data_IF_411427201614
#
_entry.id   IF_411427201614
#
_cell.length_a   1.000
_cell.length_b   1.000
_cell.length_c   1.000
_cell.angle_alpha   90.00
_cell.angle_beta   90.00
_cell.angle_gamma   90.00
#
_symmetry.space_group_name_H-M   'P 1'
#
loop_
_entity.id
_entity.type
_entity.pdbx_description
1 polymer ?
#
# COMPACT_ATOMS: atom_id res chain seq x y z
N UNK A 1 5.96 4.28 -23.13
CA UNK A 1 5.88 3.50 -21.78
C UNK A 1 6.03 4.45 -21.09
N UNK A 2 4.19 4.20 -20.27
CA UNK A 2 3.52 4.52 -19.27
C UNK A 2 3.76 3.79 -17.40
N UNK A 3 3.48 5.15 -16.93
CA UNK A 3 3.74 4.48 -15.23
C UNK A 3 2.51 4.22 -14.70
N UNK A 4 1.37 4.00 -15.74
CA UNK A 4 -0.02 4.06 -15.36
C UNK A 4 0.04 2.57 -14.44
N UNK A 5 -0.80 2.56 -13.20
CA UNK A 5 -1.12 1.48 -12.56
C UNK A 5 -2.84 1.42 -13.28
N UNK A 6 -3.29 0.04 -13.67
CA UNK A 6 -4.44 -0.37 -14.01
C UNK A 6 -5.23 -1.23 -13.69
N UNK A 7 -6.43 -1.08 -13.18
CA UNK A 7 -7.24 -2.21 -12.12
C UNK A 7 -8.36 -2.29 -13.04
N UNK A 8 -8.50 -3.70 -13.58
CA UNK A 8 -9.15 -4.84 -14.16
C UNK A 8 -10.10 -5.48 -12.75
N UNK A 9 -11.60 -5.14 -13.61
CA UNK A 9 -13.00 -5.95 -12.80
C UNK A 9 -13.07 -7.18 -13.80
N UNK A 10 -13.46 -8.64 -13.74
CA UNK A 10 -13.80 -9.62 -14.16
C UNK A 10 -15.58 -9.07 -14.23
N UNK A 11 -16.46 -8.57 -15.26
CA UNK A 11 -17.99 -8.42 -14.96
C UNK A 11 -18.67 -10.15 -14.49
N UNK A 12 -18.42 -10.87 -14.86
CA UNK A 12 -18.57 -12.44 -14.40
C UNK A 12 -18.74 -13.09 -13.13
N UNK A 13 -17.12 -12.56 -12.81
CA UNK A 13 -16.79 -13.90 -11.23
C UNK A 13 -16.01 -12.70 -10.40
N UNK A 14 -16.26 -11.39 -10.46
CA UNK A 14 -15.46 -9.89 -9.70
C UNK A 14 -14.04 -10.15 -9.45
N UNK A 15 -13.35 -11.06 -10.12
CA UNK A 15 -12.00 -10.96 -9.64
C UNK A 15 -11.23 -9.95 -10.49
N UNK A 16 -10.62 -8.90 -9.73
CA UNK A 16 -9.43 -8.22 -9.56
C UNK A 16 -8.16 -8.44 -9.98
N UNK A 17 -7.94 -7.85 -11.42
CA UNK A 17 -6.39 -7.73 -11.81
C UNK A 17 -6.16 -6.73 -11.62
N UNK A 18 -4.65 -6.04 -11.43
CA UNK A 18 -3.93 -5.15 -11.79
C UNK A 18 -2.34 -5.46 -12.80
N UNK A 19 -2.65 -4.50 -13.91
CA UNK A 19 -1.32 -4.12 -14.72
C UNK A 19 -0.60 -2.87 -14.19
N UNK A 20 0.73 -3.15 -13.80
CA UNK A 20 1.83 -2.08 -13.70
C UNK A 20 2.88 -2.55 -14.61
N UNK A 21 3.75 -1.88 -14.73
CA UNK A 21 5.24 -1.89 -15.50
C UNK A 21 5.48 -3.29 -16.25
N UNK A 22 4.56 -3.28 -17.22
CA UNK A 22 4.50 -4.22 -17.89
C UNK A 22 4.21 -5.45 -17.35
N UNK A 23 4.03 -5.79 -15.98
CA UNK A 23 3.59 -7.26 -15.54
C UNK A 23 1.68 -6.99 -15.17
N UNK A 24 0.87 -8.09 -15.37
CA UNK A 24 -0.35 -7.85 -14.68
C UNK A 24 -0.11 -9.51 -13.68
N UNK A 25 -0.68 -9.07 -12.32
CA UNK A 25 -1.13 -10.00 -11.02
C UNK A 25 -2.56 -10.13 -11.02
N UNK A 26 -3.25 -11.02 -11.15
CA UNK A 26 -4.68 -11.93 -10.96
C UNK A 26 -4.96 -11.93 -9.40
N UNK A 27 -5.95 -12.25 -9.24
CA UNK A 27 -6.89 -12.57 -8.06
C UNK A 27 -6.43 -11.75 -6.90
N UNK A 28 -6.60 -10.15 -7.13
CA UNK A 28 -6.30 -9.08 -5.66
C UNK A 28 -7.97 -9.41 -5.09
N UNK A 29 -8.07 -9.43 -4.01
CA UNK A 29 -9.12 -9.34 -3.02
C UNK A 29 -9.07 -7.96 -2.58
N UNK A 30 -10.07 -7.64 -1.59
CA UNK A 30 -10.69 -6.00 -0.98
C UNK A 30 -9.11 -5.84 0.23
N UNK A 31 -8.18 -6.68 0.62
CA UNK A 31 -7.48 -5.86 1.70
C UNK A 31 -6.03 -5.73 0.82
N UNK A 32 -6.06 -7.06 0.07
CA UNK A 32 -4.83 -7.22 -0.78
C UNK A 32 -4.27 -5.73 -1.91
N UNK A 33 -5.42 -5.56 -3.06
CA UNK A 33 -5.87 -4.20 -3.51
C UNK A 33 -5.61 -2.71 -2.31
N UNK A 34 -6.55 -2.60 -1.15
CA UNK A 34 -6.41 -1.70 -0.65
C UNK A 34 -4.75 -1.24 -0.14
N UNK A 35 -4.08 -2.61 0.46
CA UNK A 35 -2.38 -2.14 0.91
C UNK A 35 -1.49 -1.66 -0.53
N UNK A 36 -2.18 -2.37 -1.88
CA UNK A 36 -0.89 -1.68 -2.79
C UNK A 36 -1.51 -0.72 -2.97
N UNK A 37 -2.95 -0.40 -2.84
CA UNK A 37 -3.08 1.30 -3.65
C UNK A 37 -2.59 2.33 -2.46
N UNK A 38 -2.44 1.78 -1.08
CA UNK A 38 -2.31 2.84 -0.09
C UNK A 38 -0.56 2.87 -0.47
N UNK A 39 -0.11 2.34 -0.41
CA UNK A 39 1.32 1.69 -0.65
C UNK A 39 1.70 2.86 -1.21
N UNK A 40 1.37 2.45 -3.02
CA UNK A 40 1.35 3.38 -4.44
C UNK A 40 1.26 5.09 -4.28
N UNK A 41 0.01 5.12 -3.77
CA UNK A 41 -0.83 6.50 -3.63
C UNK A 41 -0.67 7.35 -2.39
N UNK A 42 -0.95 6.12 -1.17
CA UNK A 42 -1.27 7.09 -0.38
C UNK A 42 0.32 7.07 0.55
N UNK A 43 1.10 8.81 0.84
CA UNK A 43 1.93 8.74 1.61
C UNK A 43 1.34 8.35 2.92
N UNK A 44 1.77 8.09 3.76
CA UNK A 44 1.13 7.96 5.43
C UNK A 44 1.44 8.90 5.72
N UNK A 45 0.68 9.50 6.24
CA UNK A 45 1.42 11.06 7.44
C UNK A 45 2.08 10.14 8.70
N UNK A 46 3.76 10.90 8.40
CA UNK A 46 4.27 10.00 9.90
C UNK A 46 3.76 10.61 10.94
N UNK A 47 3.02 10.04 11.41
CA UNK A 47 2.28 9.89 12.49
C UNK A 47 3.49 10.14 13.87
N UNK A 48 3.84 11.33 14.07
CA UNK A 48 4.58 11.52 15.13
C UNK A 48 4.69 11.02 16.51
N UNK A 49 3.97 9.39 16.71
CA UNK A 49 3.39 9.02 17.60
C UNK A 49 4.69 7.91 17.88
N UNK A 50 5.32 7.44 16.93
CA UNK A 50 7.00 6.54 17.57
C UNK A 50 8.02 7.70 17.76
N UNK A 51 8.16 9.06 17.57
CA UNK A 51 9.04 9.53 18.19
C UNK A 51 9.56 10.02 19.64
N UNK A 52 8.35 9.79 20.16
CA UNK A 52 7.78 10.35 21.45
C UNK A 52 8.40 8.67 22.27
N UNK A 53 8.00 7.60 22.06
CA UNK A 53 8.43 6.75 22.55
C UNK A 53 10.22 6.39 22.54
N UNK A 54 10.91 6.67 21.74
CA UNK A 54 12.41 6.62 21.26
C UNK A 54 12.73 7.53 21.96
N UNK A 55 12.55 9.22 22.28
CA UNK A 55 13.11 10.00 23.26
C UNK A 55 12.82 9.77 24.57
N UNK A 56 11.72 9.02 25.44
CA UNK A 56 11.71 8.64 26.45
C UNK A 56 12.60 6.98 26.69
N UNK A 57 12.71 6.67 26.06
CA UNK A 57 13.45 5.44 26.51
C UNK A 57 15.70 6.03 26.24
N UNK A 58 15.64 7.14 25.90
CA UNK A 58 17.28 7.41 26.08
C UNK A 58 17.15 8.45 27.09
N UNK A 59 16.31 8.85 28.04
CA UNK A 59 16.11 9.39 28.77
C UNK A 59 16.09 8.97 30.44
N UNK A 60 15.91 7.50 29.90
CA UNK A 60 15.74 6.96 31.41
C UNK A 60 17.44 6.29 31.40
N UNK A 61 18.13 6.36 30.26
CA UNK A 61 19.32 5.39 30.50
C UNK A 61 20.86 6.30 30.74
N UNK A 62 19.77 7.93 31.72
CA UNK A 62 21.36 8.41 31.92
C UNK A 62 21.23 8.49 33.68
#
# INVERSE_FOLDING_TARGET
NSDAVVIIVSEETGTISVAENGQMTRDYNKESLKKLLREKFVSEPRTEEKSKKQSLRRSKSK
#
